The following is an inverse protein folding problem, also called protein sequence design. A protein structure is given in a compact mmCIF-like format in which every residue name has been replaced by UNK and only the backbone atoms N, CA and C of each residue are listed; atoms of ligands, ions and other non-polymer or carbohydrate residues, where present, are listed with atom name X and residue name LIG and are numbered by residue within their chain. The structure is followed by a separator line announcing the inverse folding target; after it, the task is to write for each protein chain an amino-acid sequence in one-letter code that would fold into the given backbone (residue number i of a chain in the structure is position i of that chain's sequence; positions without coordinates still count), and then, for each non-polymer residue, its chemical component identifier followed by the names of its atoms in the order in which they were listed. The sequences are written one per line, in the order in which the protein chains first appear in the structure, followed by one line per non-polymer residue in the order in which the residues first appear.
data_IF_792008077408
#
_entry.id   IF_792008077408
#
_cell.length_a   1.000
_cell.length_b   1.000
_cell.length_c   1.000
_cell.angle_alpha   90.00
_cell.angle_beta   90.00
_cell.angle_gamma   90.00
#
_symmetry.space_group_name_H-M   'P 1'
#
loop_
_entity.id
_entity.type
_entity.pdbx_description
1 polymer ?
#
# COMPACT_ATOMS: atom_id res chain seq x y z
N UNK A 1 -4.70 20.75 -1.08
CA UNK A 1 -4.61 19.94 -2.22
C UNK A 1 -3.45 19.50 -3.20
N UNK A 2 -2.49 20.61 -3.01
CA UNK A 2 -1.14 20.26 -3.97
C UNK A 2 -0.05 19.31 -2.75
N UNK A 3 -0.25 19.64 -1.59
CA UNK A 3 0.40 18.92 -0.28
C UNK A 3 -0.02 17.10 -0.83
N UNK A 4 -1.13 16.86 -1.52
CA UNK A 4 -0.72 15.42 -1.01
C UNK A 4 -0.53 14.78 -2.33
N UNK A 5 -0.78 15.65 -3.62
CA UNK A 5 0.22 15.24 -5.15
C UNK A 5 1.55 14.65 -4.70
N UNK A 6 2.27 16.04 -3.69
CA UNK A 6 3.72 15.62 -3.59
C UNK A 6 3.46 14.53 -2.67
N UNK A 7 3.26 14.46 -1.68
CA UNK A 7 3.53 13.23 -0.98
C UNK A 7 3.09 11.61 -1.72
N UNK A 8 2.30 11.72 -2.60
CA UNK A 8 1.97 10.25 -3.12
C UNK A 8 3.24 10.15 -4.54
N UNK A 9 3.60 11.35 -4.93
CA UNK A 9 4.75 11.20 -6.00
C UNK A 9 6.21 10.68 -4.93
N UNK A 10 6.18 11.59 -3.24
CA UNK A 10 7.64 11.31 -2.85
C UNK A 10 7.16 9.47 -2.41
N UNK A 11 6.17 9.04 -2.18
CA UNK A 11 5.64 7.51 -1.38
C UNK A 11 6.09 6.79 -2.81
N UNK A 12 5.51 7.30 -4.23
CA UNK A 12 6.06 6.32 -5.43
C UNK A 12 7.44 6.21 -5.37
N UNK A 13 8.06 7.03 -5.04
CA UNK A 13 9.60 6.64 -5.18
C UNK A 13 10.24 6.19 -3.78
N UNK A 14 9.72 6.25 -2.74
CA UNK A 14 9.85 6.06 -1.95
C UNK A 14 9.88 3.74 -1.89
N UNK A 15 8.80 3.60 -2.92
CA UNK A 15 8.01 2.63 -2.74
C UNK A 15 9.06 1.38 -3.75
N UNK A 16 9.56 2.70 -4.67
CA UNK A 16 10.15 2.14 -5.64
C UNK A 16 11.86 1.63 -5.49
N UNK A 17 12.29 2.23 -4.45
CA UNK A 17 13.48 2.81 -3.68
C UNK A 17 13.52 0.90 -2.70
N UNK A 18 12.37 1.03 -1.69
CA UNK A 18 11.75 0.12 -0.72
C UNK A 18 12.40 -1.41 -1.84
N UNK A 19 11.50 -1.74 -3.04
CA UNK A 19 11.89 -3.03 -4.34
C UNK A 19 12.52 -3.21 -4.36
N UNK A 20 13.66 -2.14 -4.41
CA UNK A 20 15.38 -2.66 -4.81
C UNK A 20 16.29 -3.04 -3.76
N UNK A 21 15.69 -2.15 -2.59
CA UNK A 21 16.70 -3.01 -0.86
C UNK A 21 16.01 -4.51 -0.79
N UNK A 22 14.03 -4.65 -0.92
CA UNK A 22 13.93 -5.57 -0.35
C UNK A 22 14.37 -6.84 -1.43
N UNK A 23 14.05 -6.96 -2.91
CA UNK A 23 14.94 -7.63 -3.98
C UNK A 23 16.00 -8.38 -3.46
N UNK A 24 17.40 -7.29 -2.93
CA UNK A 24 18.49 -8.00 -2.58
C UNK A 24 18.75 -8.33 -1.61
N UNK A 25 17.95 -8.08 0.10
CA UNK A 25 17.44 -8.60 1.02
C UNK A 25 17.38 -9.81 1.14
N UNK A 26 16.18 -10.13 0.56
CA UNK A 26 15.51 -11.44 -0.03
C UNK A 26 16.44 -12.31 -0.84
N UNK A 27 17.60 -12.19 -1.08
CA UNK A 27 18.45 -13.29 -2.03
C UNK A 27 19.17 -13.92 -0.87
N UNK A 28 18.42 -13.76 0.45
CA UNK A 28 19.03 -15.33 1.28
C UNK A 28 18.21 -15.32 2.90
N UNK A 29 17.00 -14.40 2.26
CA UNK A 29 15.97 -14.52 3.91
C UNK A 29 14.76 -14.58 3.51
N UNK A 30 14.36 -14.85 4.68
CA UNK A 30 12.38 -15.31 4.87
C UNK A 30 11.78 -14.01 4.54
N UNK A 31 11.00 -14.13 3.80
CA UNK A 31 9.89 -13.19 3.61
C UNK A 31 9.08 -12.42 4.68
N UNK A 32 9.04 -13.60 5.83
CA UNK A 32 8.51 -13.08 7.09
C UNK A 32 9.18 -12.61 7.62
N UNK A 33 10.43 -12.68 7.87
CA UNK A 33 11.35 -12.22 8.45
C UNK A 33 11.86 -10.26 8.21
N UNK A 34 11.64 -10.47 7.04
CA UNK A 34 12.05 -9.23 6.25
C UNK A 34 10.38 -8.49 6.84
N UNK A 35 9.15 -8.73 6.70
CA UNK A 35 8.20 -8.15 6.97
C UNK A 35 8.37 -7.95 8.59
N UNK A 36 8.66 -8.61 9.37
CA UNK A 36 8.57 -8.24 10.65
C UNK A 36 9.45 -7.27 10.97
N UNK A 37 10.58 -7.14 10.20
CA UNK A 37 11.29 -6.14 10.39
C UNK A 37 11.02 -4.61 10.01
N UNK A 38 10.27 -4.76 8.86
CA UNK A 38 9.55 -3.66 8.25
C UNK A 38 8.63 -3.07 9.43
N UNK A 39 7.70 -3.93 9.59
CA UNK A 39 6.29 -3.75 10.73
C UNK A 39 7.12 -3.35 12.17
N UNK A 40 8.52 -4.14 12.88
CA UNK A 40 8.91 -3.52 13.72
C UNK A 40 9.68 -2.17 13.90
N UNK A 41 10.00 -1.46 12.76
CA UNK A 41 10.83 -0.16 12.29
C UNK A 41 9.34 0.82 11.92
N UNK A 42 8.53 0.68 11.12
CA UNK A 42 6.86 1.04 11.25
C UNK A 42 6.59 1.90 12.95
N UNK A 43 6.22 0.30 13.68
CA UNK A 43 6.24 0.65 14.68
C UNK A 43 7.33 1.36 15.75
N UNK A 44 8.52 1.33 15.40
CA UNK A 44 9.12 2.44 16.54
C UNK A 44 9.49 3.50 15.79
N UNK A 45 9.04 3.91 14.50
CA UNK A 45 9.14 5.35 13.98
C UNK A 45 7.93 5.74 14.35
N UNK A 46 6.70 5.23 14.48
CA UNK A 46 5.35 5.91 14.72
C UNK A 46 5.09 6.14 16.32
N UNK A 47 5.74 5.19 16.68
CA UNK A 47 5.46 5.54 18.34
C UNK A 47 5.21 6.51 19.00
N UNK A 48 6.49 7.14 19.03
CA UNK A 48 7.14 8.50 19.57
C UNK A 48 6.18 9.02 19.07
N UNK A 49 5.80 9.54 17.96
CA UNK A 49 5.04 10.20 16.93
C UNK A 49 3.81 10.48 17.32
N UNK A 50 3.11 9.43 17.78
CA UNK A 50 1.41 9.09 18.32
C UNK A 50 1.53 9.61 20.00
N UNK A 51 2.60 9.07 20.50
CA UNK A 51 2.71 10.04 21.71
C UNK A 51 2.66 11.01 21.95
N UNK A 52 3.53 11.64 20.98
CA UNK A 52 3.90 13.18 21.32
C UNK A 52 2.46 13.77 20.52
N UNK A 53 1.94 13.39 19.62
CA UNK A 53 0.32 13.83 19.36
C UNK A 53 -0.75 13.43 20.50
N UNK A 54 -0.44 12.64 21.59
CA UNK A 54 -0.81 12.45 22.40
C UNK A 54 -2.21 11.27 21.75
N UNK A 55 -2.00 10.95 20.79
CA UNK A 55 -3.08 9.78 20.41
C UNK A 55 -2.87 8.63 20.91
N UNK A 56 -4.07 7.98 21.37
CA UNK A 56 -3.23 6.80 22.01
C UNK A 56 -4.16 5.21 21.15
N UNK A 57 -3.59 4.32 21.76
CA UNK A 57 -4.05 3.23 20.34
C UNK A 57 -5.20 2.94 21.16
N UNK A 58 -6.09 2.96 22.18
CA UNK A 58 -7.24 2.77 22.28
C UNK A 58 -8.45 3.04 21.78
N UNK A 59 -8.20 4.77 21.22
CA UNK A 59 -9.43 5.44 20.90
C UNK A 59 -10.07 4.87 19.58
N UNK A 60 -9.19 4.56 18.73
CA UNK A 60 -9.87 3.80 17.48
C UNK A 60 -11.17 3.16 17.42
N UNK A 61 -11.44 2.76 18.71
CA UNK A 61 -12.67 2.20 18.42
C UNK A 61 -13.24 3.31 20.18
N UNK A 62 -13.61 4.55 20.44
CA UNK A 62 -13.76 5.53 21.39
C UNK A 62 -13.27 6.27 21.21
N UNK A 63 -13.70 7.58 20.50
CA UNK A 63 -13.82 8.74 20.57
C UNK A 63 -12.52 9.77 20.05
N UNK A 64 -12.91 10.98 19.40
CA UNK A 64 -12.79 12.11 19.48
C UNK A 64 -11.27 12.56 19.25
N UNK A 65 -11.54 13.29 18.00
CA UNK A 65 -11.27 14.33 17.28
C UNK A 65 -12.32 15.10 16.59
N UNK A 66 -13.40 15.88 16.96
CA UNK A 66 -14.15 16.62 16.13
C UNK A 66 -15.09 15.67 14.51
N UNK A 67 -16.05 15.39 15.00
CA UNK A 67 -17.18 14.78 13.60
C UNK A 67 -17.02 13.53 12.68
N UNK A 68 -16.22 12.69 13.15
CA UNK A 68 -16.20 11.49 12.67
C UNK A 68 -17.08 10.36 13.46
N UNK A 69 -17.83 9.75 13.31
CA UNK A 69 -18.81 8.00 13.63
C UNK A 69 -17.90 7.58 13.87
N UNK A 70 -17.30 6.67 14.85
CA UNK A 70 -16.62 5.81 15.55
C UNK A 70 -16.55 4.61 14.45
N UNK A 71 -15.03 4.78 13.84
CA UNK A 71 -15.16 3.60 12.67
C UNK A 71 -15.35 2.26 13.08
N UNK A 72 -16.14 1.42 12.60
CA UNK A 72 -16.32 0.10 13.47
C UNK A 72 -14.63 -0.93 13.36
N UNK A 73 -14.71 -0.96 14.98
CA UNK A 73 -13.48 -1.82 15.28
C UNK A 73 -12.86 -2.89 14.48
N UNK A 74 -13.96 -3.67 14.04
CA UNK A 74 -13.68 -4.71 13.02
C UNK A 74 -12.92 -4.42 11.89
N UNK A 75 -13.27 -3.16 11.35
CA UNK A 75 -12.76 -2.99 9.69
C UNK A 75 -11.13 -2.53 10.26
N UNK A 76 -10.85 -2.21 11.03
CA UNK A 76 -8.96 -2.46 11.83
C UNK A 76 -8.39 -3.25 11.82
N UNK A 77 -9.59 -4.50 12.16
CA UNK A 77 -8.59 -5.92 11.51
C UNK A 77 -8.49 -6.30 10.57
N UNK A 78 -9.56 -6.27 9.69
CA UNK A 78 -9.89 -6.11 8.45
C UNK A 78 -8.69 -5.63 7.53
N UNK A 79 -8.52 -4.10 7.95
CA UNK A 79 -7.55 -3.55 7.59
C UNK A 79 -5.97 -3.81 7.40
N UNK A 80 -5.50 -4.56 9.20
CA UNK A 80 -4.35 -5.21 9.11
C UNK A 80 -3.99 -6.68 8.29
N UNK A 81 -5.40 -7.19 8.44
CA UNK A 81 -5.08 -8.24 7.67
C UNK A 81 -5.07 -8.52 6.16
N UNK A 82 -5.71 -7.66 5.28
CA UNK A 82 -5.18 -7.13 4.25
C UNK A 82 -4.09 -6.70 3.70
N UNK A 83 -3.89 -5.50 4.62
CA UNK A 83 -2.49 -4.99 4.45
C UNK A 83 -1.20 -6.17 4.87
N UNK A 84 -1.67 -6.98 5.46
CA UNK A 84 -0.30 -7.96 5.60
C UNK A 84 0.19 -8.92 4.90
N UNK A 85 -1.06 -9.34 4.17
CA UNK A 85 -1.43 -10.24 2.87
C UNK A 85 -1.21 -9.53 1.94
N UNK A 86 -1.20 -7.98 1.80
CA UNK A 86 -0.71 -7.97 0.78
C UNK A 86 0.84 -7.49 0.64
N UNK A 87 1.39 -7.19 1.61
CA UNK A 87 2.74 -7.24 1.49
C UNK A 87 3.27 -8.25 1.58
N UNK A 88 3.19 -9.50 2.25
CA UNK A 88 3.65 -10.73 2.36
C UNK A 88 3.73 -11.06 1.09
N UNK A 89 2.72 -10.96 0.04
CA UNK A 89 2.51 -10.83 -1.46
C UNK A 89 3.41 -10.56 -2.30
N UNK A 90 3.85 -9.25 -2.25
CA UNK A 90 4.74 -8.67 -3.25
C UNK A 90 5.97 -8.89 -2.44
N UNK A 91 6.56 -8.74 -1.34
CA UNK A 91 7.87 -9.78 -0.81
C UNK A 91 7.98 -10.80 -1.80
N UNK A 92 6.81 -11.71 -1.69
CA UNK A 92 6.67 -13.20 -2.18
C UNK A 92 6.95 -12.74 -3.86
N UNK A 93 6.09 -11.70 -4.66
CA UNK A 93 6.21 -11.69 -5.61
C UNK A 93 7.54 -11.16 -6.15
N UNK A 94 8.54 -10.33 -5.57
CA UNK A 94 9.94 -9.18 -5.35
C UNK A 94 10.68 -10.95 -5.48
N UNK A 95 10.82 -11.69 -4.49
CA UNK A 95 11.37 -12.92 -3.99
C UNK A 95 11.51 -14.14 -5.36
N UNK A 96 10.24 -13.45 -6.33
CA UNK A 96 10.52 -15.17 -6.92
C UNK A 96 10.44 -14.37 -8.65
N UNK A 97 9.97 -12.61 -9.10
CA UNK A 97 9.84 -12.63 -9.56
C UNK A 97 11.16 -10.69 -10.29
N UNK A 98 12.10 -11.06 -9.15
CA UNK A 98 12.40 -9.51 -9.14
C UNK A 98 11.84 -8.13 -8.90
N UNK A 99 12.28 -7.12 -8.47
CA UNK A 99 11.56 -5.79 -8.06
C UNK A 99 10.92 -4.87 -9.45
N UNK A 100 11.94 -5.38 -10.43
CA UNK A 100 11.52 -4.85 -11.74
C UNK A 100 9.70 -5.10 -12.00
N UNK A 101 9.66 -6.49 -12.61
CA UNK A 101 8.41 -7.12 -12.79
C UNK A 101 7.50 -7.37 -11.91
N UNK A 102 7.89 -7.51 -10.21
CA UNK A 102 6.71 -7.17 -8.91
C UNK A 102 6.19 -5.45 -9.45
N UNK A 103 6.80 -4.56 -9.49
CA UNK A 103 6.27 -3.44 -9.73
C UNK A 103 5.69 -3.09 -10.81
N UNK A 104 5.77 -3.59 -11.79
CA UNK A 104 5.31 -3.84 -13.13
C UNK A 104 4.09 -4.03 -13.03
N UNK A 105 3.54 -5.19 -12.24
CA UNK A 105 2.23 -6.09 -12.04
C UNK A 105 1.63 -5.08 -10.57
N UNK A 106 2.71 -4.63 -10.21
CA UNK A 106 1.81 -3.83 -8.70
C UNK A 106 1.36 -2.79 -9.48
N UNK A 107 1.53 -2.09 -10.14
CA UNK A 107 1.18 -0.71 -10.45
C UNK A 107 -0.23 -0.50 -10.70
N UNK A 108 -1.09 -1.57 -11.23
CA UNK A 108 -2.32 -1.79 -11.65
C UNK A 108 -3.35 -1.93 -10.70
N UNK A 109 -2.96 -1.52 -9.51
CA UNK A 109 -3.37 -1.48 -8.04
C UNK A 109 -4.62 -0.43 -8.15
N UNK A 110 -4.41 0.90 -9.16
CA UNK A 110 -5.36 1.73 -9.21
C UNK A 110 -6.66 1.59 -9.65
N UNK A 111 -6.53 0.44 -10.44
CA UNK A 111 -7.96 -0.41 -11.07
C UNK A 111 -8.63 -1.05 -9.84
N UNK A 112 -8.11 -1.67 -9.09
CA UNK A 112 -8.59 -2.17 -7.81
C UNK A 112 -9.05 -1.23 -6.96
N UNK A 113 -8.37 -0.75 -6.67
CA UNK A 113 -9.08 0.87 -6.04
C UNK A 113 -10.40 1.23 -6.15
N UNK A 114 -10.47 1.51 -8.00
CA UNK A 114 -11.62 1.59 -8.39
C UNK A 114 -13.24 1.13 -8.50
N UNK A 115 -12.67 -0.09 -8.36
CA UNK A 115 -13.55 -1.33 -8.54
C UNK A 115 -14.21 -1.61 -7.20
N UNK A 116 -13.41 -1.67 -6.14
CA UNK A 116 -13.35 -1.77 -4.62
C UNK A 116 -14.23 -0.45 -4.04
N UNK A 117 -13.67 0.86 -4.51
CA UNK A 117 -15.03 1.90 -4.46
C UNK A 117 -16.23 1.88 -5.02
N UNK A 118 -16.18 1.47 -6.04
CA UNK A 118 -17.53 1.63 -6.79
C UNK A 118 -18.41 0.10 -6.09
N UNK A 119 -17.52 -0.67 -5.48
CA UNK A 119 -18.72 -1.90 -4.99
C UNK A 119 -18.69 -1.64 -3.42
N UNK A 120 -17.95 -0.90 -2.70
CA UNK A 120 -18.11 -0.72 -1.20
C UNK A 120 -18.62 0.59 -1.26
N UNK A 121 -18.79 1.15 -1.80
CA UNK A 121 -19.22 2.79 -1.65
C UNK A 121 -20.08 3.25 -2.18
N UNK A 122 -20.52 2.70 -3.73
CA UNK A 122 -21.25 3.03 -5.01
C UNK A 122 -20.89 4.01 -5.36
N UNK A 123 -19.72 4.44 -5.73
CA UNK A 123 -18.94 4.86 -6.59
C UNK A 123 -18.87 5.02 -7.63
N UNK A 124 -19.82 6.39 -8.68
CA UNK A 124 -20.05 6.01 -9.99
C UNK A 124 -18.40 5.73 -10.42
N UNK A 125 -18.16 4.93 -11.57
CA UNK A 125 -16.97 4.64 -12.35
C UNK A 125 -16.91 5.42 -13.94
N UNK A 126 -16.24 6.94 -13.80
CA UNK A 126 -15.62 7.56 -15.01
C UNK A 126 -15.65 6.78 -15.93
N UNK A 127 -16.00 6.85 -17.40
CA UNK A 127 -15.52 6.37 -18.41
C UNK A 127 -13.73 6.90 -18.46
N UNK A 128 -13.23 8.12 -17.91
CA UNK A 128 -12.15 8.62 -18.31
C UNK A 128 -10.73 7.48 -17.50
N UNK A 129 -11.35 7.26 -16.15
CA UNK A 129 -10.97 6.36 -15.20
C UNK A 129 -10.51 4.99 -15.78
N UNK A 130 -11.37 4.40 -16.67
CA UNK A 130 -11.23 3.03 -17.43
C UNK A 130 -10.34 3.65 -18.38
N UNK A 131 -10.42 4.42 -18.95
CA UNK A 131 -9.17 4.85 -20.19
C UNK A 131 -7.93 4.46 -19.48
N UNK A 132 -7.77 5.61 -18.26
CA UNK A 132 -6.62 5.70 -17.84
C UNK A 132 -5.88 4.30 -17.30
N UNK A 133 -7.13 3.60 -16.49
CA UNK A 133 -6.40 1.85 -16.37
C UNK A 133 -6.52 1.13 -17.62
N UNK A 134 -7.10 0.85 -18.82
CA UNK A 134 -6.30 0.50 -19.88
C UNK A 134 -5.20 0.80 -20.37
N UNK A 135 -4.85 2.07 -20.48
CA UNK A 135 -3.14 2.59 -20.41
C UNK A 135 -2.52 2.08 -19.46
N UNK A 136 -2.73 1.88 -18.08
CA UNK A 136 -1.74 1.91 -17.37
C UNK A 136 -1.43 0.11 -17.17
N UNK A 137 -2.24 -0.60 -17.99
CA UNK A 137 -2.23 -1.91 -18.51
C UNK A 137 -1.49 -2.31 -19.89
N UNK A 138 -1.37 -1.51 -20.51
CA UNK A 138 -0.81 -1.18 -21.93
C UNK A 138 0.92 -1.04 -21.65
N UNK A 139 0.79 0.40 -20.79
CA UNK A 139 2.29 0.74 -20.24
C UNK A 139 2.90 -0.59 -19.51
N UNK A 140 2.08 -1.09 -18.27
CA UNK A 140 2.87 -2.32 -17.79
C UNK A 140 3.30 -3.73 -18.89
N UNK A 141 2.58 -3.90 -19.84
CA UNK A 141 2.66 -4.90 -21.06
C UNK A 141 3.78 -4.49 -21.75
N UNK A 142 3.94 -2.66 -22.27
CA UNK A 142 5.36 -2.26 -23.24
C UNK A 142 6.41 -2.80 -21.90
N UNK A 143 6.34 -2.60 -21.09
CA UNK A 143 7.66 -2.87 -19.86
C UNK A 143 8.15 -4.26 -19.71
N UNK A 144 7.50 -4.78 -19.90
CA UNK A 144 7.24 -6.49 -20.11
C UNK A 144 7.70 -6.71 -21.08
N UNK A 145 7.75 -6.91 -22.57
CA UNK A 145 7.76 -7.24 -23.10
C UNK A 145 9.16 -7.16 -23.79
N UNK A 146 9.98 -5.69 -23.21
CA UNK A 146 10.80 -5.62 -23.19
C UNK A 146 12.57 -5.93 -22.41
N UNK A 147 11.85 -6.78 -21.88
CA UNK A 147 12.64 -8.06 -21.08
C UNK A 147 13.15 -9.14 -22.10
#
# INVERSE_FOLDING_TARGET
MTAGYVLAVLASALWGLTYCLDERLLEGQSIYRLYYLHALGGMLLTAPLLWWQGDTLLPLAATSHGEAAPSPSWLIVVTMLVATIAALSILKSIQLLGAQRAAVFEISYPLFVVLFGALLFGQSVSPRVLIGGALIFAGAFVIMKSE
#
